data_IF_606827832852
#
_entry.id   IF_606827832852
#
_cell.length_a   1.000
_cell.length_b   1.000
_cell.length_c   1.000
_cell.angle_alpha   90.00
_cell.angle_beta   90.00
_cell.angle_gamma   90.00
#
_symmetry.space_group_name_H-M   'P 1'
#
loop_
_entity.id
_entity.type
_entity.pdbx_description
1 polymer ?
#
# COMPACT_ATOMS: atom_id res chain seq x y z
N UNK A 1 6.38 9.04 11.17
CA UNK A 1 4.95 8.16 11.02
C UNK A 1 4.43 9.46 11.82
N UNK A 2 4.16 9.73 12.48
CA UNK A 2 3.19 10.43 13.27
C UNK A 2 2.98 12.09 12.54
N UNK A 3 4.06 12.66 12.13
CA UNK A 3 3.84 13.80 11.66
C UNK A 3 2.55 13.83 10.50
N UNK A 4 2.91 12.39 9.86
CA UNK A 4 2.77 12.38 8.02
C UNK A 4 0.64 12.12 8.41
N UNK A 5 0.67 11.94 9.18
CA UNK A 5 -0.76 10.94 9.51
C UNK A 5 -1.57 11.42 10.72
N UNK A 6 -1.10 12.96 11.40
CA UNK A 6 -1.45 13.31 12.28
C UNK A 6 -3.16 13.65 11.91
N UNK A 7 -3.65 14.31 10.75
CA UNK A 7 -4.97 15.16 10.65
C UNK A 7 -5.76 14.07 10.38
N UNK A 8 -6.74 13.62 11.06
CA UNK A 8 -7.74 12.47 10.51
C UNK A 8 -8.77 13.62 9.92
N UNK A 9 -9.38 12.47 8.81
CA UNK A 9 -10.42 13.05 7.97
C UNK A 9 -11.89 12.14 8.39
N UNK A 10 -13.10 12.42 8.47
CA UNK A 10 -14.58 12.03 8.39
C UNK A 10 -14.11 11.27 7.04
N UNK A 11 -14.61 10.29 7.59
CA UNK A 11 -14.88 8.77 6.35
C UNK A 11 -16.58 9.65 5.45
N UNK A 12 -16.94 9.74 4.38
CA UNK A 12 -18.17 9.75 3.84
C UNK A 12 -19.12 8.53 4.20
N UNK A 13 -20.40 8.43 4.90
CA UNK A 13 -21.61 7.60 5.57
C UNK A 13 -21.83 6.93 4.10
N UNK A 14 -21.58 6.89 3.10
CA UNK A 14 -21.52 6.07 1.62
C UNK A 14 -20.20 5.59 1.08
N UNK A 15 -19.28 5.36 1.80
CA UNK A 15 -17.92 5.03 1.85
C UNK A 15 -17.79 3.57 0.07
N UNK A 16 -17.22 4.13 -0.75
CA UNK A 16 -17.02 3.14 -1.78
C UNK A 16 -16.28 2.48 -1.43
N UNK A 17 -15.74 1.13 -1.11
CA UNK A 17 -14.95 0.28 -0.30
C UNK A 17 -13.77 -0.10 -1.76
N UNK A 18 -14.16 0.31 -2.55
CA UNK A 18 -13.86 0.31 -4.39
C UNK A 18 -12.87 0.92 -4.64
N UNK A 19 -13.00 2.67 -3.87
CA UNK A 19 -11.59 3.71 -3.36
C UNK A 19 -10.25 2.84 -3.07
N UNK A 20 -10.55 2.22 -2.37
CA UNK A 20 -8.81 1.05 -1.94
C UNK A 20 -8.36 0.26 -2.43
N UNK A 21 -8.77 0.32 -3.38
CA UNK A 21 -8.32 -0.51 -5.00
C UNK A 21 -8.40 -0.01 -6.26
N UNK A 22 -7.29 -0.15 -6.87
CA UNK A 22 -7.68 -0.77 -8.79
C UNK A 22 -8.25 -2.06 -9.05
N UNK A 23 -9.62 -1.37 -9.79
CA UNK A 23 -10.43 -2.09 -10.27
C UNK A 23 -10.35 -2.45 -11.95
N UNK A 24 -9.43 -2.11 -12.30
CA UNK A 24 -9.00 -2.24 -13.70
C UNK A 24 -8.16 -3.35 -14.24
N UNK A 25 -7.36 -3.98 -12.73
CA UNK A 25 -6.94 -5.35 -13.00
C UNK A 25 -7.57 -6.47 -12.93
N UNK A 26 -7.72 -7.80 -14.18
CA UNK A 26 -8.05 -8.93 -13.73
C UNK A 26 -8.42 -9.22 -12.78
N UNK A 27 -7.24 -9.00 -11.59
CA UNK A 27 -7.79 -9.64 -10.58
C UNK A 27 -8.52 -8.90 -9.74
N UNK A 28 -9.00 -7.72 -10.18
CA UNK A 28 -10.49 -7.09 -9.38
C UNK A 28 -11.64 -7.73 -9.34
N UNK A 29 -11.12 -8.35 -10.46
CA UNK A 29 -13.04 -9.22 -10.67
C UNK A 29 -12.78 -10.37 -9.76
N UNK A 30 -11.83 -10.97 -9.07
CA UNK A 30 -11.81 -11.95 -8.32
C UNK A 30 -13.28 -12.42 -7.36
N UNK A 31 -14.46 -12.73 -7.65
CA UNK A 31 -16.06 -12.52 -6.99
C UNK A 31 -15.83 -13.00 -5.60
N UNK A 32 -14.57 -13.40 -5.07
CA UNK A 32 -14.49 -14.09 -3.93
C UNK A 32 -13.72 -13.08 -2.73
N UNK A 33 -12.54 -12.81 -3.48
CA UNK A 33 -11.91 -11.71 -2.84
C UNK A 33 -12.79 -10.43 -2.50
N UNK A 34 -13.43 -9.91 -4.00
CA UNK A 34 -14.25 -8.83 -3.54
C UNK A 34 -15.33 -9.10 -2.34
N UNK A 35 -16.18 -10.45 -2.27
CA UNK A 35 -17.12 -10.77 -1.32
C UNK A 35 -16.21 -10.79 0.29
N UNK A 36 -15.01 -10.81 0.06
CA UNK A 36 -14.21 -10.72 1.16
C UNK A 36 -13.64 -9.14 1.98
N UNK A 37 -13.69 -8.64 1.01
CA UNK A 37 -13.40 -7.28 1.59
C UNK A 37 -14.45 -6.69 1.76
N UNK A 38 -15.78 -6.96 1.00
CA UNK A 38 -17.34 -6.36 1.36
C UNK A 38 -17.35 -6.76 2.67
N UNK A 39 -17.46 -7.90 2.79
CA UNK A 39 -18.01 -8.75 4.21
C UNK A 39 -16.84 -8.04 5.62
N UNK A 40 -16.18 -8.17 5.16
CA UNK A 40 -14.91 -7.45 6.16
C UNK A 40 -15.43 -6.28 7.30
N UNK A 41 -15.35 -5.35 5.56
CA UNK A 41 -15.88 -4.10 6.16
C UNK A 41 -17.20 -3.87 6.43
N UNK A 42 -17.97 -4.89 6.10
CA UNK A 42 -19.65 -4.02 6.57
C UNK A 42 -19.99 -5.00 8.17
N UNK A 43 -18.94 -5.99 8.52
CA UNK A 43 -18.73 -6.47 10.09
C UNK A 43 -17.84 -6.38 10.46
N UNK A 44 -17.43 -5.18 10.35
CA UNK A 44 -16.00 -4.36 11.38
C UNK A 44 -14.69 -5.73 11.73
N UNK A 45 -14.66 -6.32 10.36
CA UNK A 45 -13.53 -7.09 10.79
C UNK A 45 -12.35 -6.58 10.08
N UNK A 46 -12.56 -5.52 9.42
CA UNK A 46 -11.19 -4.39 8.80
C UNK A 46 -11.65 -2.95 9.35
N UNK A 47 -11.36 -2.34 10.17
CA UNK A 47 -11.34 -0.99 9.92
C UNK A 47 -10.68 -0.10 9.31
N UNK A 48 -11.36 1.07 9.28
CA UNK A 48 -10.65 2.00 7.90
C UNK A 48 -11.04 3.29 9.01
N UNK A 49 -9.59 3.84 9.06
CA UNK A 49 -9.26 5.46 9.25
C UNK A 49 -9.04 6.26 8.07
N UNK A 50 -9.62 7.55 7.71
CA UNK A 50 -8.92 8.24 6.50
C UNK A 50 -7.98 9.82 7.38
N UNK A 51 -6.74 9.94 6.85
CA UNK A 51 -5.71 11.00 7.19
C UNK A 51 -5.16 11.65 5.80
N UNK A 52 -5.41 13.19 6.28
CA UNK A 52 -4.85 14.11 5.19
C UNK A 52 -2.87 14.13 5.44
N UNK A 53 -2.65 13.30 3.90
CA UNK A 53 -1.50 13.42 3.82
C UNK A 53 -0.34 14.61 3.40
N UNK A 54 -1.59 15.34 3.21
CA UNK A 54 -0.62 17.24 2.46
C UNK A 54 -1.56 17.26 0.79
N UNK A 55 -1.73 18.58 1.11
CA UNK A 55 -2.26 19.72 -0.22
C UNK A 55 -1.61 19.78 -0.74
N UNK A 56 -2.32 20.69 -2.14
CA UNK A 56 -1.52 21.54 -3.08
C UNK A 56 -0.21 21.01 -3.32
N UNK A 57 -0.15 19.58 -3.53
CA UNK A 57 1.24 19.00 -3.48
C UNK A 57 1.43 18.43 -5.35
N UNK A 58 0.77 19.14 -6.21
CA UNK A 58 0.68 18.71 -7.92
C UNK A 58 1.92 18.59 -8.16
N UNK A 59 2.56 20.76 -7.54
CA UNK A 59 4.12 20.74 -8.55
C UNK A 59 4.90 19.71 -7.56
N UNK A 60 4.87 19.03 -6.21
CA UNK A 60 5.95 18.19 -5.71
C UNK A 60 5.97 16.85 -6.14
N UNK A 61 4.87 16.41 -6.68
CA UNK A 61 4.54 15.18 -7.53
C UNK A 61 5.57 15.48 -8.92
N UNK A 62 5.33 16.56 -9.39
CA UNK A 62 5.62 16.71 -10.68
C UNK A 62 7.00 16.38 -10.77
N UNK A 63 7.82 17.12 -9.58
CA UNK A 63 8.91 17.44 -9.10
C UNK A 63 9.84 15.88 -9.37
N UNK A 64 8.87 14.85 -8.62
CA UNK A 64 9.09 13.91 -7.95
C UNK A 64 9.27 12.63 -9.06
N UNK A 65 8.51 13.21 -10.24
CA UNK A 65 8.23 12.44 -11.46
C UNK A 65 9.41 12.29 -12.32
N UNK A 66 9.95 13.85 -12.12
CA UNK A 66 11.12 14.35 -13.30
C UNK A 66 12.26 13.33 -12.56
N UNK A 67 12.38 12.72 -11.28
CA UNK A 67 13.38 12.36 -11.18
C UNK A 67 14.54 11.40 -12.32
N UNK A 68 15.41 11.86 -13.02
CA UNK A 68 16.19 11.07 -13.93
C UNK A 68 17.70 10.37 -13.32
N UNK A 69 17.81 10.64 -12.31
CA UNK A 69 19.21 10.30 -11.99
C UNK A 69 19.12 8.79 -11.73
N UNK A 70 20.28 8.35 -12.13
CA UNK A 70 20.23 6.56 -11.87
C UNK A 70 19.71 5.70 -11.17
N UNK A 71 19.96 6.14 -9.64
CA UNK A 71 19.77 6.00 -8.26
C UNK A 71 17.98 5.73 -8.48
N UNK A 72 17.22 6.78 -8.67
CA UNK A 72 15.77 7.14 -9.05
C UNK A 72 15.13 5.77 -9.29
N UNK A 73 15.72 5.50 -11.29
CA UNK A 73 15.10 4.59 -11.61
C UNK A 73 15.25 3.05 -11.08
N UNK A 74 16.39 2.74 -10.21
CA UNK A 74 16.08 1.52 -9.68
C UNK A 74 14.96 1.44 -8.29
N UNK A 75 15.40 2.06 -7.51
CA UNK A 75 13.73 2.82 -6.27
C UNK A 75 12.63 2.44 -6.91
N UNK A 76 12.53 2.87 -8.22
CA UNK A 76 11.06 3.17 -8.90
C UNK A 76 10.92 1.33 -9.24
N UNK A 77 11.61 1.08 -10.07
CA UNK A 77 11.61 -0.26 -10.63
C UNK A 77 11.30 -1.21 -9.10
N UNK A 78 11.99 -1.06 -8.10
CA UNK A 78 11.61 -1.96 -6.76
C UNK A 78 9.92 -1.32 -6.25
N UNK A 79 9.68 -0.44 -6.25
CA UNK A 79 8.37 -0.02 -6.16
C UNK A 79 6.80 -0.85 -6.39
N UNK A 80 7.50 -1.11 -7.94
CA UNK A 80 6.46 -1.75 -8.55
C UNK A 80 5.96 -2.74 -8.05
N UNK A 81 4.60 -3.01 -7.92
CA UNK A 81 3.80 -3.89 -7.73
C UNK A 81 3.91 -4.96 -8.66
N UNK A 82 3.52 -4.62 -10.63
CA UNK A 82 3.95 -5.13 -11.49
C UNK A 82 4.88 -4.77 -12.57
N UNK A 83 5.36 -5.49 -13.28
CA UNK A 83 6.26 -5.04 -14.19
C UNK A 83 5.90 -3.53 -14.96
N UNK A 84 4.66 -3.81 -15.42
CA UNK A 84 4.03 -2.69 -16.83
C UNK A 84 3.61 -1.57 -15.55
N UNK A 85 3.76 -1.21 -14.66
CA UNK A 85 3.27 0.21 -13.69
C UNK A 85 4.26 1.38 -13.97
N UNK A 86 3.90 2.45 -14.54
CA UNK A 86 3.87 3.48 -14.55
C UNK A 86 4.87 4.16 -13.74
N UNK A 87 5.95 4.28 -13.72
CA UNK A 87 6.75 5.16 -12.87
C UNK A 87 5.87 6.39 -12.10
N UNK A 88 4.97 7.41 -13.37
CA UNK A 88 3.90 8.86 -12.38
C UNK A 88 3.32 8.06 -11.21
N UNK A 89 2.96 7.18 -11.83
CA UNK A 89 1.80 6.43 -10.46
C UNK A 89 2.48 6.33 -9.09
N UNK A 90 4.16 5.93 -9.34
CA UNK A 90 4.89 5.84 -7.79
C UNK A 90 4.72 6.99 -7.35
N UNK A 91 4.91 8.37 -7.60
CA UNK A 91 5.41 9.48 -7.19
C UNK A 91 4.50 9.93 -5.69
N UNK A 92 3.06 9.34 -5.36
CA UNK A 92 2.78 9.65 -4.35
C UNK A 92 3.74 8.68 -3.13
N UNK A 93 3.94 7.73 -3.20
CA UNK A 93 5.39 6.79 -2.74
C UNK A 93 6.52 6.88 -2.19
N UNK A 94 6.87 8.19 -3.63
CA UNK A 94 8.56 8.27 -3.24
C UNK A 94 8.32 10.00 -2.31
N UNK A 95 7.26 11.03 -2.38
CA UNK A 95 6.84 11.82 -1.43
C UNK A 95 6.56 11.52 -0.26
N UNK A 96 6.04 10.11 0.37
CA UNK A 96 6.14 9.41 1.58
C UNK A 96 7.26 9.59 2.21
N UNK A 97 8.28 8.73 1.11
CA UNK A 97 9.38 8.61 1.47
C UNK A 97 10.41 9.77 1.85
N UNK A 98 10.66 10.62 1.10
CA UNK A 98 10.83 11.80 1.28
C UNK A 98 10.84 12.82 2.15
N UNK A 99 9.26 12.77 2.77
CA UNK A 99 9.20 13.38 4.22
C UNK A 99 9.40 12.27 5.44
N UNK A 100 9.57 11.07 5.14
CA UNK A 100 10.33 10.19 5.96
C UNK A 100 11.64 10.14 6.21
N UNK A 101 12.53 10.26 5.37
CA UNK A 101 13.72 10.03 4.98
C UNK A 101 14.76 11.14 3.88
N UNK A 102 14.74 12.61 4.08
CA UNK A 102 14.39 13.06 3.08
C UNK A 102 16.12 12.91 2.29
N UNK A 103 16.56 12.29 2.66
CA UNK A 103 18.54 12.24 2.40
C UNK A 103 18.62 10.80 2.35
N UNK A 104 17.72 9.92 2.20
CA UNK A 104 17.32 8.45 2.05
C UNK A 104 18.58 7.64 1.45
N UNK A 105 19.50 6.80 1.53
CA UNK A 105 20.40 6.19 0.50
C UNK A 105 20.12 4.38 0.69
N UNK A 106 19.83 4.26 -0.76
CA UNK A 106 19.44 2.96 -1.03
C UNK A 106 20.50 2.20 -1.22
N UNK A 107 20.59 0.80 -0.13
CA UNK A 107 21.40 -0.26 -0.38
C UNK A 107 21.00 -1.76 -0.16
N UNK A 108 21.55 -2.36 -1.28
CA UNK A 108 21.00 -4.05 -0.64
C UNK A 108 21.52 -4.55 0.45
N UNK A 109 20.68 -5.27 1.31
CA UNK A 109 21.23 -6.20 2.03
C UNK A 109 22.00 -7.44 1.64
N UNK A 110 23.04 -8.03 2.20
CA UNK A 110 24.21 -8.65 1.16
C UNK A 110 23.85 -9.94 1.68
N UNK A 111 23.11 -9.86 2.42
CA UNK A 111 22.71 -11.90 2.37
C UNK A 111 21.37 -11.84 1.69
N UNK A 112 20.31 -11.09 1.83
CA UNK A 112 19.10 -11.30 1.52
C UNK A 112 18.41 -10.66 0.26
N UNK A 113 19.41 -9.72 -0.39
CA UNK A 113 19.23 -8.91 -1.41
C UNK A 113 18.19 -7.80 -1.35
N UNK A 114 17.52 -8.06 -0.01
CA UNK A 114 16.59 -6.76 -0.46
C UNK A 114 17.19 -5.47 -0.25
N UNK A 115 16.60 -4.72 -0.87
CA UNK A 115 17.00 -2.96 -0.48
C UNK A 115 16.17 -2.21 0.93
N UNK A 116 16.93 -1.73 1.25
CA UNK A 116 16.64 -0.55 2.74
C UNK A 116 17.06 0.46 2.35
N UNK A 117 16.42 1.56 2.90
CA UNK A 117 16.96 2.90 3.27
C UNK A 117 18.17 2.79 3.99
N UNK A 118 18.96 3.03 4.47
CA UNK A 118 20.24 3.71 5.37
C UNK A 118 19.62 4.33 6.25
N UNK A 119 19.01 4.10 7.35
CA UNK A 119 18.33 4.70 8.39
C UNK A 119 17.88 3.95 9.60
N UNK A 120 17.88 4.93 10.73
CA UNK A 120 17.64 4.59 11.75
C UNK A 120 15.70 3.84 11.82
N UNK A 121 14.96 3.98 11.23
CA UNK A 121 13.87 3.54 10.64
C UNK A 121 13.47 2.27 9.87
N UNK A 122 14.88 1.73 9.69
CA UNK A 122 15.12 0.11 9.11
C UNK A 122 13.87 -0.08 7.81
N UNK A 123 13.67 0.87 6.84
CA UNK A 123 12.80 1.12 6.03
C UNK A 123 13.15 -0.19 4.79
N UNK A 124 12.40 -0.70 4.44
CA UNK A 124 12.85 -1.91 3.17
C UNK A 124 11.48 -1.62 2.13
N UNK A 125 12.47 -1.30 1.20
CA UNK A 125 11.49 -1.32 -0.15
C UNK A 125 11.48 -2.32 -1.23
N UNK A 126 9.92 -2.15 -1.72
CA UNK A 126 9.68 -3.35 -2.28
C UNK A 126 9.63 -5.05 -2.06
N UNK A 127 9.40 -5.20 -0.49
CA UNK A 127 9.36 -6.43 0.07
C UNK A 127 8.13 -7.06 -0.15
N UNK A 128 8.46 -8.41 -0.27
CA UNK A 128 7.36 -9.64 0.12
C UNK A 128 7.39 -9.95 0.74
N UNK A 129 6.22 -10.24 1.40
CA UNK A 129 6.02 -11.25 2.59
C UNK A 129 5.55 -12.40 2.53
N UNK A 130 6.63 -13.48 2.15
CA UNK A 130 6.63 -15.10 1.66
C UNK A 130 5.07 -15.66 2.36
N UNK A 131 4.78 -15.43 3.44
CA UNK A 131 4.00 -15.90 4.51
C UNK A 131 2.23 -16.04 3.60
N UNK A 132 2.18 -14.46 2.96
CA UNK A 132 0.75 -14.33 2.49
C UNK A 132 1.00 -13.99 0.82
N UNK A 133 1.91 -14.11 -0.15
CA UNK A 133 2.61 -13.46 -0.73
C UNK A 133 1.64 -11.91 -1.29
N UNK A 134 2.40 -10.86 0.10
CA UNK A 134 2.04 -9.53 0.15
C UNK A 134 3.15 -9.31 -0.18
N UNK A 135 3.29 -7.80 -1.07
CA UNK A 135 3.52 -6.81 -1.14
C UNK A 135 3.58 -5.57 -1.03
N UNK A 136 4.37 -5.03 0.38
CA UNK A 136 4.36 -3.60 0.37
C UNK A 136 5.62 -2.82 -0.05
N UNK A 137 5.19 -1.73 -0.63
CA UNK A 137 6.04 -0.57 -1.52
C UNK A 137 7.01 0.05 -0.31
N UNK A 138 6.53 0.12 0.74
CA UNK A 138 7.12 0.49 1.69
C UNK A 138 6.86 -0.60 3.13
N UNK A 139 7.56 -1.13 3.67
CA UNK A 139 7.59 -1.52 4.95
C UNK A 139 8.23 -1.29 6.10
N UNK A 140 8.14 -0.54 6.86
CA UNK A 140 8.56 0.35 7.75
C UNK A 140 8.69 -0.83 9.21
N UNK A 141 9.86 -1.96 9.24
CA UNK A 141 9.92 -3.06 9.94
C UNK A 141 9.86 -3.07 11.55
N UNK A 142 10.37 -1.91 11.97
CA UNK A 142 10.51 -1.92 13.26
C UNK A 142 8.93 -1.50 13.89
N UNK A 143 7.84 -0.66 12.98
CA UNK A 143 6.78 -0.31 13.43
C UNK A 143 5.51 -1.12 13.27
N UNK A 144 5.71 -2.31 12.07
CA UNK A 144 5.06 -3.18 11.67
C UNK A 144 4.09 -2.46 10.52
N UNK A 145 4.32 -1.63 9.55
CA UNK A 145 3.54 -0.81 8.83
C UNK A 145 3.98 -0.63 7.36
N UNK A 146 2.76 -0.92 6.61
CA UNK A 146 2.76 -1.00 5.12
C UNK A 146 2.32 0.32 4.59
N UNK A 147 3.22 0.84 3.81
CA UNK A 147 2.52 1.65 2.81
C UNK A 147 2.28 1.38 1.48
N UNK A 148 0.93 1.72 0.93
CA UNK A 148 0.93 0.71 -0.74
C UNK A 148 0.02 2.04 -1.07
N UNK A 149 -0.21 1.86 -2.66
CA UNK A 149 -1.45 2.38 -2.94
C UNK A 149 -2.63 2.12 -3.39
N UNK A 150 -3.47 3.00 -3.48
CA UNK A 150 -5.03 2.62 -3.98
C UNK A 150 -5.39 2.16 -5.31
N UNK A 151 -3.96 2.05 -6.28
CA UNK A 151 -3.56 1.59 -7.37
C UNK A 151 -3.40 0.19 -7.65
N UNK A 152 -3.10 -0.53 -6.38
CA UNK A 152 -2.42 -1.75 -6.04
C UNK A 152 -3.92 -2.87 -6.57
N UNK A 153 -3.04 -4.02 -6.47
CA UNK A 153 -3.90 -4.71 -6.95
C UNK A 153 -5.01 -5.23 -5.56
N UNK A 154 -6.19 -5.65 -5.80
CA UNK A 154 -7.02 -6.58 -5.04
C UNK A 154 -6.35 -7.71 -4.23
N UNK A 155 -5.92 -8.46 -4.75
CA UNK A 155 -5.07 -9.56 -4.62
C UNK A 155 -4.13 -9.23 -3.20
N UNK A 156 -3.37 -7.92 -3.56
CA UNK A 156 -1.96 -7.57 -2.83
C UNK A 156 -2.85 -6.83 -1.56
N UNK A 157 -4.06 -6.00 -1.34
CA UNK A 157 -4.47 -5.96 -0.60
C UNK A 157 -5.15 -6.64 0.57
N UNK A 158 -5.77 -7.39 -0.05
CA UNK A 158 -6.23 -8.68 0.67
C UNK A 158 -5.54 -9.79 1.20
N UNK A 159 -4.19 -9.71 0.62
CA UNK A 159 -3.17 -10.37 1.50
C UNK A 159 -2.35 -9.68 2.46
N UNK A 160 -1.98 -8.70 2.21
CA UNK A 160 -1.58 -7.32 3.10
C UNK A 160 -2.42 -7.63 4.29
N UNK A 161 -3.85 -7.53 4.30
CA UNK A 161 -4.69 -7.51 5.09
C UNK A 161 -4.55 -8.92 6.04
N UNK A 162 -3.68 -10.04 5.81
CA UNK A 162 -3.77 -11.35 6.00
C UNK A 162 -2.93 -11.23 7.06
N UNK A 163 -1.85 -9.92 7.13
CA UNK A 163 -0.83 -9.77 7.72
C UNK A 163 -0.87 -10.04 9.43
N UNK A 164 -0.71 -10.55 10.24
CA UNK A 164 -0.46 -10.39 11.63
C UNK A 164 0.40 -9.57 12.20
N UNK A 165 -0.22 -8.61 12.97
CA UNK A 165 -0.04 -7.44 13.84
C UNK A 165 0.91 -6.28 12.72
N UNK A 166 0.44 -6.28 11.33
CA UNK A 166 0.74 -4.97 10.48
C UNK A 166 -0.29 -4.33 10.44
N UNK A 167 -0.11 -2.45 10.29
CA UNK A 167 -0.80 -1.73 9.83
C UNK A 167 -1.03 -1.29 8.40
N UNK A 168 -1.66 -1.41 7.69
CA UNK A 168 -1.66 -0.81 6.16
C UNK A 168 -2.28 0.48 6.07
N UNK A 169 -1.55 1.07 4.90
CA UNK A 169 -1.73 2.59 4.97
C UNK A 169 -2.08 2.26 3.33
N UNK A 170 -3.08 2.99 3.06
CA UNK A 170 -3.63 2.53 1.36
C UNK A 170 -3.02 4.43 0.60
N UNK A 171 -2.37 5.15 0.28
CA UNK A 171 -2.14 6.77 -0.16
C UNK A 171 -3.08 6.87 -1.82
N UNK A 172 -3.84 8.16 -1.47
CA UNK A 172 -4.93 7.97 -2.82
C UNK A 172 -4.97 9.28 -3.22
N UNK A 173 -5.08 9.83 -4.19
CA UNK A 173 -5.02 10.89 -4.98
C UNK A 173 -6.34 11.73 -5.01
N UNK A 174 -6.66 12.61 -3.94
CA UNK A 174 -8.07 13.56 -3.77
C UNK A 174 -8.03 14.27 -5.59
N UNK A 175 -9.27 14.99 -5.92
CA UNK A 175 -9.43 15.89 -6.69
C UNK A 175 -9.85 16.91 -5.83
N UNK A 176 -9.39 18.13 -6.24
CA UNK A 176 -9.71 19.23 -5.33
C UNK A 176 -9.96 20.44 -6.42
N UNK A 177 -10.93 21.02 -6.52
CA UNK A 177 -11.71 22.05 -7.78
C UNK A 177 -10.88 21.04 -9.54
N UNK A 178 -10.42 20.00 -9.56
CA UNK A 178 -10.24 19.72 -10.93
C UNK A 178 -9.15 19.49 -11.02
N UNK A 179 -8.62 19.23 -9.55
CA UNK A 179 -6.77 19.05 -10.43
C UNK A 179 -6.33 18.13 -8.80
N UNK A 180 -5.92 17.16 -9.31
CA UNK A 180 -5.35 16.11 -8.39
C UNK A 180 -4.28 16.54 -7.47
N UNK A 181 -4.69 17.43 -6.06
CA UNK A 181 -4.15 18.41 -5.13
C UNK A 181 -3.84 17.54 -3.47
N UNK A 182 -4.95 16.91 -3.35
CA UNK A 182 -4.55 16.49 -2.11
C UNK A 182 -4.11 14.63 -1.71
N UNK A 183 -3.09 14.88 -1.27
CA UNK A 183 -2.89 13.30 -1.04
C UNK A 183 -3.46 13.18 0.59
N UNK A 184 -4.43 11.68 0.54
CA UNK A 184 -4.64 11.42 1.46
C UNK A 184 -4.37 9.63 1.71
N UNK A 185 -4.65 8.81 2.80
CA UNK A 185 -4.23 7.71 3.63
C UNK A 185 -5.19 7.14 3.87
N UNK A 186 -5.26 5.76 3.24
CA UNK A 186 -6.63 5.01 4.08
C UNK A 186 -5.82 4.31 5.10
N UNK A 187 -5.75 4.31 6.66
CA UNK A 187 -5.36 3.20 7.28
C UNK A 187 -6.58 2.26 7.51
N UNK A 188 -5.75 1.00 7.20
CA UNK A 188 -6.64 -0.24 6.85
C UNK A 188 -5.76 -1.02 8.00
N UNK A 189 -7.01 -1.74 9.52
CA UNK A 189 -6.89 -2.43 10.45
C UNK A 189 -7.33 -4.15 10.39
N UNK A 190 -7.06 -4.91 9.97
CA UNK A 190 -7.30 -6.02 10.29
C UNK A 190 -7.61 -6.63 11.33
N UNK A 191 -8.83 -7.66 11.75
CA UNK A 191 -8.98 -8.56 13.30
C UNK A 191 -8.87 -9.53 12.77
N UNK A 192 -8.27 -10.33 13.56
CA UNK A 192 -7.62 -11.86 13.78
C UNK A 192 -8.75 -12.50 12.69
N UNK A 193 -9.94 -12.12 13.66
CA UNK A 193 -11.64 -13.02 12.61
C UNK A 193 -10.64 -12.86 11.05
N UNK A 194 -10.97 -11.89 10.39
CA UNK A 194 -10.28 -11.70 9.07
C UNK A 194 -9.23 -12.60 8.79
N UNK A 195 -8.33 -12.41 9.13
CA UNK A 195 -7.12 -13.08 8.70
C UNK A 195 -7.50 -15.11 8.65
N UNK A 196 -8.59 -15.17 9.91
CA UNK A 196 -9.13 -16.58 9.50
C UNK A 196 -9.48 -17.18 8.32
N UNK A 197 -10.67 -16.06 8.19
CA UNK A 197 -11.49 -16.35 6.98
C UNK A 197 -10.54 -16.36 5.76
N UNK A 198 -9.77 -15.57 5.52
CA UNK A 198 -8.70 -15.74 4.65
C UNK A 198 -8.11 -16.83 4.19
N UNK A 199 -7.18 -17.16 5.32
CA UNK A 199 -6.59 -18.26 5.26
C UNK A 199 -8.02 -19.65 4.72
N UNK A 200 -8.94 -19.75 5.27
CA UNK A 200 -9.44 -21.23 4.71
C UNK A 200 -10.34 -20.68 3.42
N UNK A 201 -10.16 -19.33 3.25
CA UNK A 201 -10.66 -19.32 1.87
C UNK A 201 -9.12 -19.80 0.72
N UNK A 202 -8.02 -19.96 1.36
CA UNK A 202 -6.99 -20.12 0.16
C UNK A 202 -6.58 -21.18 0.46
N UNK A 203 -6.86 -22.43 1.41
CA UNK A 203 -6.87 -23.73 1.46
C UNK A 203 -7.86 -24.52 1.07
N UNK A 204 -9.98 -24.13 0.39
CA UNK A 204 -10.38 -24.32 0.15
C UNK A 204 -9.71 -24.68 -1.60
N UNK A 205 -8.84 -23.51 -2.11
CA UNK A 205 -8.65 -23.22 -3.37
C UNK A 205 -7.42 -24.69 -3.45
N UNK A 206 -6.70 -24.36 -2.44
CA UNK A 206 -5.63 -25.66 -2.68
C UNK A 206 -6.46 -26.60 -2.46
N UNK A 207 -7.17 -27.17 -1.82
CA UNK A 207 -7.85 -28.37 -1.86
C UNK A 207 -8.48 -28.68 -2.67
N UNK A 208 -8.76 -28.14 -3.99
CA UNK A 208 -9.86 -28.30 -5.06
C UNK A 208 -9.04 -28.40 -6.59
N UNK A 209 -7.57 -27.81 -6.33
CA UNK A 209 -5.97 -28.05 -7.53
C UNK A 209 -5.79 -29.66 -6.91
N UNK A 210 -6.18 -30.18 -5.79
CA UNK A 210 -5.28 -31.38 -5.64
C UNK A 210 -6.02 -32.26 -5.45
N UNK A 211 -7.17 -32.43 -5.79
CA UNK A 211 -8.22 -33.25 -6.33
C UNK A 211 -8.58 -33.79 -7.47
#
# INVERSE_FOLDING_TARGET
>A
MEELFRTKLEIESNFDYKKLFSATKSTSLDPKLNSLLKAGLQHNAIEVEKYLVADNIADELYNLEEWKVKSHKKIKSLLKDWHMESDYSLSPILFVLEKLEPNFIVAPDDETKIYFIQSDKNIKIGYRFASQDAFARLYLSDDGVIINLTSDSLVNLTNCLALENIELYLLDMEWVNGEASRMVAYKLVSTPRYRDVKRNLDDSLMTEIFK
#
